data_IF_414502043303
#
_entry.id   IF_414502043303
#
_cell.length_a   1.000
_cell.length_b   1.000
_cell.length_c   1.000
_cell.angle_alpha   90.00
_cell.angle_beta   90.00
_cell.angle_gamma   90.00
#
_symmetry.space_group_name_H-M   'P 1'
#
loop_
_entity.id
_entity.type
_entity.pdbx_description
1 polymer ?
#
# COMPACT_ATOMS: atom_id res chain seq x y z
N UNK A 1 -32.41 19.73 -42.74
CA UNK A 1 -31.81 18.87 -43.64
C UNK A 1 -31.06 18.12 -42.02
N UNK A 2 -31.61 16.91 -42.08
CA UNK A 2 -31.04 15.52 -40.91
C UNK A 2 -30.28 14.76 -41.61
N UNK A 3 -28.64 14.93 -41.51
CA UNK A 3 -27.88 13.86 -41.78
C UNK A 3 -27.65 12.60 -41.08
N UNK A 4 -28.31 11.66 -41.58
CA UNK A 4 -28.60 10.09 -41.07
C UNK A 4 -27.20 9.90 -40.74
N UNK A 5 -26.77 9.75 -39.45
CA UNK A 5 -25.45 9.06 -39.27
C UNK A 5 -25.64 7.29 -39.41
N UNK A 6 -25.66 6.57 -40.74
CA UNK A 6 -25.53 4.80 -40.62
C UNK A 6 -23.84 4.84 -39.96
N UNK A 7 -24.06 4.15 -38.90
CA UNK A 7 -23.26 3.92 -37.97
C UNK A 7 -22.87 2.23 -38.41
N UNK A 8 -21.81 2.08 -39.37
CA UNK A 8 -21.29 0.57 -39.71
C UNK A 8 -21.11 -0.25 -38.81
N UNK A 9 -21.97 -0.82 -38.31
CA UNK A 9 -21.34 -2.08 -37.30
C UNK A 9 -20.61 -3.10 -38.03
N UNK A 10 -19.69 -2.78 -37.83
CA UNK A 10 -18.75 -3.98 -38.48
C UNK A 10 -19.07 -5.02 -37.43
N UNK A 11 -19.46 -6.19 -38.45
CA UNK A 11 -19.70 -7.43 -38.28
C UNK A 11 -18.82 -8.12 -38.07
N UNK A 12 -17.38 -8.04 -37.10
CA UNK A 12 -16.74 -8.78 -36.55
C UNK A 12 -17.41 -10.48 -36.16
N UNK A 13 -17.51 -11.39 -37.48
CA UNK A 13 -17.94 -12.40 -37.46
C UNK A 13 -16.48 -13.21 -36.87
N UNK A 14 -16.70 -14.09 -35.67
CA UNK A 14 -15.71 -14.45 -34.44
C UNK A 14 -16.37 -15.95 -34.80
N UNK A 15 -15.71 -16.67 -36.05
CA UNK A 15 -16.12 -18.16 -36.10
C UNK A 15 -16.17 -18.86 -34.57
N UNK A 16 -17.30 -18.85 -34.01
CA UNK A 16 -16.98 -19.80 -32.90
C UNK A 16 -17.99 -21.13 -33.43
N UNK A 17 -17.08 -22.57 -32.99
CA UNK A 17 -17.67 -23.59 -33.81
C UNK A 17 -19.11 -23.98 -33.40
N UNK A 18 -20.00 -23.69 -33.88
CA UNK A 18 -21.43 -23.80 -34.04
C UNK A 18 -21.64 -24.85 -33.91
N UNK A 19 -22.01 -25.76 -32.25
CA UNK A 19 -22.88 -27.13 -32.04
C UNK A 19 -24.18 -26.71 -32.96
N UNK A 20 -24.53 -27.34 -34.14
CA UNK A 20 -25.82 -27.41 -34.78
C UNK A 20 -26.83 -26.69 -33.47
N UNK A 21 -27.52 -25.50 -33.98
CA UNK A 21 -28.78 -24.58 -33.15
C UNK A 21 -28.10 -23.27 -32.58
N UNK A 22 -27.42 -23.18 -32.28
CA UNK A 22 -26.73 -21.90 -31.53
C UNK A 22 -27.46 -20.77 -32.40
N UNK A 23 -28.35 -19.81 -32.36
CA UNK A 23 -27.97 -18.61 -32.74
C UNK A 23 -27.46 -17.35 -31.97
N UNK A 24 -27.20 -16.17 -33.00
CA UNK A 24 -26.74 -14.88 -32.21
C UNK A 24 -28.16 -14.41 -31.79
N UNK A 25 -28.57 -13.87 -30.78
CA UNK A 25 -29.87 -12.95 -30.37
C UNK A 25 -28.94 -11.47 -29.88
N UNK A 26 -29.70 -10.50 -30.89
CA UNK A 26 -29.41 -9.09 -30.62
C UNK A 26 -30.27 -8.71 -29.88
N UNK A 27 -30.04 -7.70 -28.86
CA UNK A 27 -30.77 -7.09 -28.21
C UNK A 27 -31.39 -5.82 -28.98
N UNK A 28 -32.81 -5.49 -29.82
CA UNK A 28 -33.03 -4.77 -29.54
C UNK A 28 -33.92 -3.66 -29.40
N UNK A 29 -34.75 -3.88 -27.98
CA UNK A 29 -35.33 -2.87 -27.35
C UNK A 29 -36.17 -1.90 -28.00
N UNK A 30 -36.88 -2.79 -29.26
CA UNK A 30 -38.26 -2.90 -29.55
C UNK A 30 -39.65 -2.14 -28.95
N UNK A 31 -39.56 -2.73 -27.84
CA UNK A 31 -40.81 -2.76 -26.91
C UNK A 31 -40.14 -1.87 -25.66
N UNK A 32 -41.23 -1.03 -25.07
CA UNK A 32 -40.94 -0.18 -23.78
C UNK A 32 -40.57 -0.68 -22.30
N UNK A 33 -40.67 -2.08 -22.28
CA UNK A 33 -40.56 -2.55 -21.20
C UNK A 33 -39.48 -2.93 -20.68
N UNK A 34 -38.15 -3.19 -21.80
CA UNK A 34 -37.18 -3.65 -21.26
C UNK A 34 -36.70 -5.01 -20.23
N UNK A 35 -37.74 -5.60 -20.92
CA UNK A 35 -38.19 -7.15 -20.35
C UNK A 35 -36.87 -8.48 -21.07
N UNK A 36 -36.51 -9.10 -20.14
CA UNK A 36 -35.97 -10.04 -21.04
C UNK A 36 -36.64 -10.87 -22.40
N UNK A 37 -38.01 -11.56 -21.02
CA UNK A 37 -38.67 -12.38 -21.79
C UNK A 37 -39.75 -11.88 -22.48
N UNK A 38 -39.43 -10.75 -22.96
CA UNK A 38 -40.71 -10.39 -24.54
C UNK A 38 -39.40 -10.51 -25.37
N UNK A 39 -40.15 -12.14 -26.64
CA UNK A 39 -39.43 -11.90 -27.46
C UNK A 39 -38.98 -11.19 -28.58
N UNK A 40 -39.85 -10.14 -28.46
CA UNK A 40 -40.36 -8.87 -29.54
C UNK A 40 -38.55 -8.19 -29.09
N UNK A 41 -38.10 -7.80 -27.89
CA UNK A 41 -37.07 -7.44 -27.81
C UNK A 41 -35.83 -8.13 -28.00
N UNK A 42 -35.74 -9.07 -29.26
CA UNK A 42 -34.84 -9.24 -29.39
C UNK A 42 -34.82 -9.88 -31.27
N UNK A 43 -33.38 -10.17 -31.99
CA UNK A 43 -33.92 -9.99 -33.17
C UNK A 43 -32.78 -11.58 -32.92
N UNK A 44 -32.32 -12.51 -34.14
CA UNK A 44 -34.21 -12.64 -34.60
C UNK A 44 -35.04 -12.70 -33.19
N UNK A 45 -36.39 -12.48 -33.71
CA UNK A 45 -37.55 -12.57 -32.43
C UNK A 45 -37.57 -13.74 -32.21
N UNK A 46 -38.04 -13.75 -30.77
CA UNK A 46 -38.26 -14.59 -29.64
C UNK A 46 -36.90 -14.70 -28.07
N UNK A 47 -37.58 -15.56 -27.06
CA UNK A 47 -36.68 -15.06 -26.27
C UNK A 47 -35.43 -16.05 -26.38
N UNK A 48 -34.27 -15.59 -25.82
CA UNK A 48 -32.96 -16.61 -25.64
C UNK A 48 -33.10 -17.53 -25.21
N UNK A 49 -32.64 -19.18 -25.97
CA UNK A 49 -32.85 -20.20 -25.06
C UNK A 49 -30.79 -20.84 -24.71
N UNK A 50 -31.30 -21.52 -24.02
CA UNK A 50 -29.58 -21.86 -23.77
C UNK A 50 -28.41 -21.79 -23.99
N UNK A 51 -28.81 -22.02 -25.82
CA UNK A 51 -27.28 -22.31 -26.57
C UNK A 51 -27.32 -21.16 -27.06
N UNK A 52 -28.23 -20.14 -27.08
CA UNK A 52 -28.41 -18.79 -27.84
C UNK A 52 -26.70 -18.07 -27.05
N UNK A 53 -26.06 -17.05 -27.96
CA UNK A 53 -24.83 -16.38 -27.59
C UNK A 53 -26.03 -15.06 -27.70
N UNK A 54 -26.07 -13.86 -26.75
CA UNK A 54 -26.93 -13.22 -26.57
C UNK A 54 -25.89 -11.80 -26.42
N UNK A 55 -26.34 -11.09 -27.40
CA UNK A 55 -25.30 -9.36 -27.58
C UNK A 55 -27.03 -8.35 -27.02
N UNK A 56 -26.13 -7.65 -26.37
CA UNK A 56 -27.08 -6.48 -25.79
C UNK A 56 -25.67 -5.27 -25.93
N UNK A 57 -26.21 -4.72 -27.41
CA UNK A 57 -25.40 -3.79 -28.20
C UNK A 57 -25.57 -2.19 -27.96
N UNK A 58 -26.44 -1.81 -27.23
CA UNK A 58 -26.98 -0.97 -26.82
C UNK A 58 -26.32 -0.08 -25.45
N UNK A 59 -25.46 0.58 -25.50
CA UNK A 59 -24.86 1.26 -24.35
C UNK A 59 -26.34 1.95 -23.66
N UNK A 60 -25.89 2.16 -22.51
CA UNK A 60 -26.76 2.59 -21.16
C UNK A 60 -28.29 1.98 -21.18
N UNK A 61 -28.34 1.10 -21.59
CA UNK A 61 -29.51 -0.33 -21.42
C UNK A 61 -29.23 -1.15 -19.93
N UNK A 62 -30.88 -0.95 -19.52
CA UNK A 62 -31.07 -1.56 -18.33
C UNK A 62 -31.99 -3.07 -18.89
N UNK A 63 -31.67 -4.05 -18.94
CA UNK A 63 -32.91 -5.27 -19.55
C UNK A 63 -33.08 -6.30 -18.10
N UNK A 64 -34.10 -6.14 -17.76
CA UNK A 64 -34.74 -6.40 -16.63
C UNK A 64 -35.25 -8.14 -16.92
N UNK A 65 -34.75 -9.16 -16.13
CA UNK A 65 -34.81 -10.33 -16.04
C UNK A 65 -35.98 -10.88 -15.06
N UNK A 66 -37.02 -10.72 -15.39
CA UNK A 66 -38.33 -10.84 -14.35
C UNK A 66 -39.23 -12.35 -14.50
N UNK A 67 -38.70 -13.66 -15.46
CA UNK A 67 -38.46 -15.12 -15.66
C UNK A 67 -37.20 -15.70 -15.69
N UNK A 68 -37.51 -16.63 -15.67
CA UNK A 68 -36.13 -17.70 -15.79
C UNK A 68 -35.95 -16.77 -17.42
N UNK A 69 -34.42 -16.87 -17.41
CA UNK A 69 -33.95 -16.79 -18.54
C UNK A 69 -32.75 -17.78 -18.87
N UNK A 70 -32.36 -17.82 -20.08
CA UNK A 70 -31.44 -18.43 -20.28
C UNK A 70 -30.33 -17.99 -21.63
N UNK A 71 -28.97 -18.38 -21.77
CA UNK A 71 -28.20 -18.15 -22.97
C UNK A 71 -27.10 -18.87 -22.99
N UNK A 72 -26.38 -18.82 -24.20
CA UNK A 72 -25.33 -19.67 -24.27
C UNK A 72 -24.10 -19.11 -23.86
N UNK A 73 -23.89 -17.46 -23.70
CA UNK A 73 -22.48 -16.47 -24.07
C UNK A 73 -23.67 -15.07 -23.58
N UNK A 74 -22.62 -14.13 -23.17
CA UNK A 74 -23.66 -12.65 -23.29
C UNK A 74 -22.15 -12.08 -23.92
N UNK A 75 -22.60 -10.88 -24.46
CA UNK A 75 -21.61 -9.84 -25.20
C UNK A 75 -22.42 -8.14 -24.67
N UNK A 76 -20.97 -7.58 -23.70
CA UNK A 76 -21.78 -6.74 -22.96
C UNK A 76 -21.53 -5.13 -23.41
N UNK A 77 -22.00 -4.38 -24.34
CA UNK A 77 -21.75 -2.93 -25.06
C UNK A 77 -21.41 -2.06 -23.53
N UNK A 78 -20.70 -1.24 -23.33
CA UNK A 78 -20.57 -0.42 -22.42
C UNK A 78 -21.71 0.35 -21.57
N UNK A 79 -21.89 0.59 -20.52
CA UNK A 79 -22.82 0.94 -19.37
C UNK A 79 -24.17 0.18 -19.81
N UNK A 80 -24.32 -1.18 -19.93
CA UNK A 80 -25.31 -2.66 -20.07
C UNK A 80 -25.64 -2.52 -18.52
N UNK A 81 -26.80 -2.71 -17.92
CA UNK A 81 -27.05 -3.46 -16.43
C UNK A 81 -27.69 -4.47 -17.10
N UNK A 82 -27.94 -5.85 -16.41
CA UNK A 82 -28.64 -7.25 -16.49
C UNK A 82 -28.69 -7.04 -15.02
N UNK A 83 -30.49 -6.84 -14.39
CA UNK A 83 -31.24 -6.74 -13.26
C UNK A 83 -32.24 -8.02 -13.19
N UNK A 84 -31.06 -8.90 -12.28
CA UNK A 84 -31.77 -9.99 -12.28
C UNK A 84 -33.09 -9.67 -11.02
N UNK A 85 -34.21 -9.96 -11.16
CA UNK A 85 -35.11 -9.57 -10.38
C UNK A 85 -35.66 -11.26 -9.21
N UNK A 86 -35.60 -10.37 -7.71
CA UNK A 86 -35.92 -11.49 -6.85
C UNK A 86 -36.82 -12.61 -7.35
N UNK A 87 -36.41 -13.82 -6.49
CA UNK A 87 -36.59 -15.14 -7.21
C UNK A 87 -36.79 -15.50 -8.42
N UNK A 88 -35.71 -14.48 -9.44
CA UNK A 88 -35.44 -15.17 -10.62
C UNK A 88 -33.73 -15.68 -11.22
N UNK A 89 -33.25 -16.59 -12.14
CA UNK A 89 -32.27 -16.62 -12.49
C UNK A 89 -32.14 -16.49 -13.77
N UNK A 90 -30.69 -15.73 -14.28
CA UNK A 90 -29.88 -15.89 -15.29
C UNK A 90 -29.23 -17.23 -15.76
N UNK A 91 -29.87 -18.17 -16.48
CA UNK A 91 -28.71 -19.59 -16.49
C UNK A 91 -27.96 -19.11 -17.66
N UNK A 92 -26.54 -19.38 -17.57
CA UNK A 92 -25.91 -19.55 -18.96
C UNK A 92 -25.46 -21.53 -19.26
N UNK A 93 -24.88 -21.27 -20.18
CA UNK A 93 -24.86 -22.80 -21.08
C UNK A 93 -25.85 -23.48 -20.92
N UNK A 94 -25.36 -24.90 -22.14
CA UNK A 94 -26.79 -25.73 -22.43
C UNK A 94 -25.45 -27.34 -22.20
N UNK A 95 -24.63 -27.41 -21.56
CA UNK A 95 -23.60 -28.53 -21.31
C UNK A 95 -22.53 -28.12 -22.07
N UNK A 96 -22.37 -27.13 -22.70
CA UNK A 96 -21.04 -26.75 -23.39
C UNK A 96 -19.74 -26.66 -21.99
N UNK A 97 -18.80 -26.81 -22.63
CA UNK A 97 -17.52 -26.80 -21.71
C UNK A 97 -17.07 -25.83 -21.26
N UNK A 98 -17.01 -24.43 -21.59
CA UNK A 98 -16.82 -23.26 -21.28
C UNK A 98 -17.82 -22.52 -21.63
N UNK A 99 -18.17 -21.03 -20.98
CA UNK A 99 -19.26 -20.23 -21.17
C UNK A 99 -18.11 -18.78 -21.31
N UNK A 100 -18.37 -17.90 -22.12
CA UNK A 100 -17.91 -16.40 -21.90
C UNK A 100 -18.77 -15.29 -21.45
N UNK A 101 -18.56 -14.36 -20.64
CA UNK A 101 -18.87 -13.11 -20.44
C UNK A 101 -18.04 -11.95 -21.42
N UNK A 102 -18.51 -11.58 -22.42
CA UNK A 102 -17.20 -10.38 -22.68
C UNK A 102 -18.24 -8.90 -22.92
N UNK A 103 -17.13 -8.27 -22.42
CA UNK A 103 -17.51 -6.51 -22.41
C UNK A 103 -16.72 -6.23 -22.88
N UNK A 104 -17.60 -4.85 -23.85
CA UNK A 104 -17.13 -3.91 -24.59
C UNK A 104 -16.67 -2.94 -24.22
N UNK A 105 -16.73 -2.47 -22.52
CA UNK A 105 -16.73 -1.16 -21.91
C UNK A 105 -16.94 -2.06 -20.14
N UNK A 106 -17.93 -0.84 -19.86
CA UNK A 106 -18.08 -1.13 -18.25
C UNK A 106 -19.54 -1.78 -18.44
N UNK A 107 -19.76 -2.99 -17.72
CA UNK A 107 -21.20 -3.53 -17.39
C UNK A 107 -21.46 -3.94 -15.68
N UNK A 108 -22.86 -4.19 -15.72
CA UNK A 108 -23.01 -4.90 -14.30
C UNK A 108 -23.82 -5.75 -14.42
N UNK A 109 -24.14 -6.79 -13.64
CA UNK A 109 -24.86 -8.03 -13.65
C UNK A 109 -25.65 -7.63 -12.16
N UNK A 110 -26.33 -6.95 -11.72
CA UNK A 110 -27.40 -6.90 -11.11
C UNK A 110 -28.09 -8.35 -9.82
N UNK A 111 -28.52 -8.60 -9.04
CA UNK A 111 -29.41 -9.32 -8.56
C UNK A 111 -29.74 -9.10 -6.76
N UNK A 112 -31.27 -9.39 -7.05
CA UNK A 112 -32.08 -8.81 -5.89
C UNK A 112 -32.23 -10.02 -5.19
N UNK A 113 -32.08 -10.24 -4.02
CA UNK A 113 -33.12 -11.46 -3.12
C UNK A 113 -32.05 -12.91 -3.39
N UNK A 114 -33.24 -13.65 -3.40
CA UNK A 114 -32.57 -15.19 -3.56
C UNK A 114 -32.39 -14.98 -5.18
N UNK A 115 -31.87 -14.57 -6.34
CA UNK A 115 -31.76 -14.02 -7.36
C UNK A 115 -30.01 -14.72 -7.57
N UNK A 116 -29.51 -15.23 -8.87
CA UNK A 116 -28.53 -15.60 -8.95
C UNK A 116 -28.20 -15.56 -10.87
N UNK A 117 -26.94 -15.07 -10.87
CA UNK A 117 -26.42 -15.53 -12.41
C UNK A 117 -25.68 -17.13 -11.87
N UNK A 118 -26.79 -18.19 -12.67
CA UNK A 118 -26.24 -19.40 -12.65
C UNK A 118 -25.43 -20.16 -13.56
N UNK A 119 -25.20 -21.42 -13.91
CA UNK A 119 -24.56 -21.96 -14.62
C UNK A 119 -24.89 -23.45 -15.06
N UNK A 120 -25.52 -24.06 -16.13
CA UNK A 120 -26.09 -25.41 -16.11
C UNK A 120 -25.10 -26.22 -17.14
N UNK A 121 -24.90 -27.13 -16.38
CA UNK A 121 -23.53 -28.02 -17.19
C UNK A 121 -22.13 -27.46 -17.50
N UNK A 122 -22.28 -26.43 -17.27
CA UNK A 122 -20.72 -25.35 -17.52
C UNK A 122 -19.78 -25.64 -16.53
N UNK A 123 -18.47 -25.78 -17.15
CA UNK A 123 -16.87 -26.28 -16.23
C UNK A 123 -16.37 -24.90 -16.24
N UNK A 124 -16.50 -24.68 -16.83
CA UNK A 124 -16.08 -22.93 -17.03
C UNK A 124 -16.22 -21.67 -17.40
N UNK A 125 -16.33 -21.01 -16.90
CA UNK A 125 -17.11 -19.30 -17.13
C UNK A 125 -15.87 -18.51 -17.35
N UNK A 126 -15.55 -17.86 -18.48
CA UNK A 126 -14.74 -16.82 -18.57
C UNK A 126 -15.15 -15.47 -18.82
N UNK A 127 -14.70 -14.67 -17.92
CA UNK A 127 -14.93 -13.11 -17.94
C UNK A 127 -13.56 -12.54 -18.63
N UNK A 128 -14.02 -12.15 -20.00
CA UNK A 128 -13.22 -11.49 -20.70
C UNK A 128 -13.80 -9.86 -20.43
N UNK A 129 -13.07 -9.28 -20.08
CA UNK A 129 -13.07 -7.71 -19.11
C UNK A 129 -11.95 -6.97 -19.91
N UNK A 130 -12.23 -6.12 -20.83
CA UNK A 130 -11.36 -4.98 -21.13
C UNK A 130 -10.16 -4.62 -20.09
N UNK A 131 -9.31 -3.99 -20.67
CA UNK A 131 -8.52 -3.67 -19.64
C UNK A 131 -8.92 -2.13 -18.82
N UNK A 132 -9.69 -1.43 -19.35
CA UNK A 132 -10.12 0.07 -18.76
C UNK A 132 -11.76 -0.36 -18.53
N UNK A 133 -11.88 -1.44 -18.54
CA UNK A 133 -13.35 -2.00 -18.37
C UNK A 133 -13.74 -2.53 -16.88
N UNK A 134 -15.08 -2.05 -15.90
CA UNK A 134 -15.36 -3.17 -15.11
C UNK A 134 -16.80 -3.28 -14.97
N UNK A 135 -16.50 -5.15 -14.77
CA UNK A 135 -17.70 -6.05 -14.66
C UNK A 135 -18.07 -5.72 -12.76
N UNK A 136 -19.37 -5.33 -12.70
CA UNK A 136 -19.86 -5.26 -11.00
C UNK A 136 -20.80 -6.38 -11.02
N UNK A 137 -20.42 -8.08 -10.02
CA UNK A 137 -20.93 -9.09 -10.50
C UNK A 137 -21.98 -9.23 -8.83
N UNK A 138 -23.33 -9.69 -9.16
CA UNK A 138 -23.90 -9.86 -8.47
C UNK A 138 -23.90 -11.14 -7.96
N UNK A 139 -24.86 -12.08 -7.04
CA UNK A 139 -25.04 -13.00 -6.61
C UNK A 139 -24.40 -13.73 -7.91
N UNK A 140 -23.65 -15.25 -7.49
CA UNK A 140 -23.53 -16.09 -8.69
C UNK A 140 -23.02 -17.66 -7.88
N UNK A 141 -23.71 -18.70 -8.76
CA UNK A 141 -23.21 -19.83 -8.31
C UNK A 141 -22.83 -20.11 -9.29
N UNK A 142 -21.04 -20.55 -9.08
CA UNK A 142 -19.60 -20.79 -9.88
C UNK A 142 -20.02 -21.86 -10.53
N UNK A 143 -19.45 -22.17 -11.71
CA UNK A 143 -18.51 -23.33 -12.08
C UNK A 143 -17.66 -23.61 -11.35
N UNK A 144 -16.84 -24.94 -11.85
CA UNK A 144 -15.72 -25.22 -11.24
C UNK A 144 -14.51 -24.83 -11.30
N UNK A 145 -14.78 -23.53 -12.76
CA UNK A 145 -13.49 -22.92 -13.22
C UNK A 145 -14.10 -21.36 -13.53
N UNK A 146 -13.61 -20.18 -13.30
CA UNK A 146 -13.81 -19.09 -13.52
C UNK A 146 -12.30 -18.84 -13.90
N UNK A 147 -12.00 -18.13 -15.13
CA UNK A 147 -10.93 -17.20 -15.36
C UNK A 147 -11.54 -15.93 -15.66
N UNK A 148 -10.85 -15.25 -15.22
CA UNK A 148 -10.57 -13.54 -15.39
C UNK A 148 -9.55 -13.04 -16.27
N UNK A 149 -9.54 -12.42 -17.38
CA UNK A 149 -8.50 -12.27 -18.51
C UNK A 149 -7.98 -10.60 -18.20
N UNK A 150 -8.73 -10.25 -17.52
CA UNK A 150 -8.53 -8.51 -17.66
C UNK A 150 -9.65 -7.57 -17.19
N UNK A 151 -9.32 -6.57 -16.53
CA UNK A 151 -10.20 -5.16 -16.51
C UNK A 151 -10.18 -5.45 -14.88
N UNK A 152 -11.43 -4.66 -14.13
CA UNK A 152 -11.82 -5.07 -12.85
C UNK A 152 -13.46 -5.79 -13.03
N UNK A 153 -13.03 -6.71 -12.40
CA UNK A 153 -13.98 -8.00 -11.44
C UNK A 153 -14.30 -7.49 -10.05
N UNK A 154 -15.59 -6.52 -10.10
CA UNK A 154 -15.85 -6.55 -9.01
C UNK A 154 -17.47 -7.16 -8.28
N UNK A 155 -16.91 -7.68 -7.20
CA UNK A 155 -17.88 -8.77 -6.40
C UNK A 155 -18.88 -7.77 -5.39
N UNK A 156 -20.05 -7.61 -6.10
CA UNK A 156 -21.18 -7.39 -5.52
C UNK A 156 -22.20 -7.72 -4.42
N UNK A 157 -22.28 -9.21 -4.73
CA UNK A 157 -22.71 -10.31 -4.38
C UNK A 157 -21.75 -11.53 -3.86
N UNK A 158 -22.70 -12.57 -3.10
CA UNK A 158 -21.97 -13.70 -3.13
C UNK A 158 -21.80 -14.66 -4.23
N UNK A 159 -20.36 -15.21 -4.00
CA UNK A 159 -20.44 -16.30 -5.15
C UNK A 159 -20.27 -17.58 -5.01
N UNK A 160 -21.18 -18.65 -4.83
CA UNK A 160 -21.57 -19.55 -4.05
C UNK A 160 -20.65 -20.93 -5.31
N UNK A 161 -19.49 -21.44 -4.74
CA UNK A 161 -19.03 -22.29 -5.38
C UNK A 161 -19.80 -23.83 -5.75
N UNK A 162 -19.33 -24.37 -7.05
CA UNK A 162 -19.78 -25.40 -7.53
C UNK A 162 -19.62 -26.67 -5.87
N UNK A 163 -20.21 -27.58 -6.52
CA UNK A 163 -20.16 -28.83 -5.03
C UNK A 163 -18.96 -29.51 -4.96
N UNK A 164 -18.41 -29.49 -6.03
CA UNK A 164 -16.93 -29.92 -6.06
C UNK A 164 -15.62 -29.10 -5.67
N UNK A 165 -16.06 -27.69 -5.57
CA UNK A 165 -15.38 -26.65 -5.72
C UNK A 165 -15.13 -25.86 -7.09
N UNK A 166 -14.45 -24.52 -6.45
CA UNK A 166 -14.05 -23.92 -7.61
C UNK A 166 -13.21 -22.78 -7.54
N UNK A 167 -12.35 -23.03 -8.67
CA UNK A 167 -11.05 -22.42 -9.17
C UNK A 167 -11.24 -21.14 -9.85
N UNK A 168 -10.68 -19.96 -8.91
CA UNK A 168 -10.99 -18.75 -9.80
C UNK A 168 -9.55 -18.17 -9.68
N UNK A 169 -9.45 -18.25 -11.22
CA UNK A 169 -7.91 -17.67 -11.39
C UNK A 169 -7.95 -16.07 -12.33
N UNK A 170 -7.34 -15.19 -11.42
CA UNK A 170 -7.29 -13.89 -11.81
C UNK A 170 -6.19 -14.05 -12.36
N UNK A 171 -6.04 -14.02 -13.66
CA UNK A 171 -5.00 -13.65 -14.94
C UNK A 171 -4.64 -12.43 -15.51
N UNK A 172 -5.95 -12.03 -15.21
CA UNK A 172 -5.58 -10.16 -15.48
C UNK A 172 -6.61 -9.82 -15.03
N UNK A 173 -6.03 -8.19 -14.70
CA UNK A 173 -6.70 -7.45 -14.31
C UNK A 173 -6.67 -7.17 -12.74
N UNK A 174 -7.80 -6.84 -11.90
CA UNK A 174 -8.14 -6.80 -10.92
C UNK A 174 -9.51 -7.24 -10.25
N UNK A 175 -8.72 -8.79 -9.40
CA UNK A 175 -10.42 -9.05 -8.57
C UNK A 175 -10.68 -8.17 -7.55
N UNK A 176 -11.68 -7.01 -7.37
CA UNK A 176 -12.26 -6.12 -6.25
C UNK A 176 -13.15 -6.97 -5.51
N UNK A 177 -13.27 -7.40 -3.52
CA UNK A 177 -13.85 -8.07 -3.09
C UNK A 177 -14.48 -7.00 -2.37
N UNK A 178 -15.85 -6.58 -3.02
CA UNK A 178 -16.99 -5.50 -2.38
C UNK A 178 -17.56 -5.95 -0.82
N UNK A 179 -17.10 -7.02 -0.79
CA UNK A 179 -18.47 -8.02 0.55
C UNK A 179 -18.03 -8.93 1.16
N UNK A 180 -18.42 -8.62 2.34
CA UNK A 180 -17.83 -9.61 3.38
C UNK A 180 -18.52 -11.21 3.24
N UNK A 181 -18.12 -11.95 3.50
CA UNK A 181 -18.78 -13.15 2.48
C UNK A 181 -18.73 -13.10 0.86
N UNK A 182 -18.24 -12.89 0.10
CA UNK A 182 -17.77 -12.52 -0.81
C UNK A 182 -18.16 -14.14 -1.78
N UNK A 183 -17.57 -15.01 -1.22
CA UNK A 183 -17.31 -16.31 -1.26
C UNK A 183 -17.85 -17.30 -0.30
N UNK A 184 -18.64 -18.35 -0.96
CA UNK A 184 -19.31 -19.39 -0.21
C UNK A 184 -18.78 -20.86 -0.63
N UNK A 185 -18.21 -21.78 0.27
CA UNK A 185 -18.33 -23.23 -0.15
C UNK A 185 -16.82 -23.49 -0.56
N UNK A 186 -16.21 -24.19 -1.05
CA UNK A 186 -15.16 -24.33 -1.07
C UNK A 186 -14.28 -23.74 -2.94
N UNK A 187 -14.22 -22.45 -2.10
CA UNK A 187 -13.39 -21.63 -3.24
C UNK A 187 -11.77 -21.35 -2.78
N UNK A 188 -11.25 -21.50 -4.43
CA UNK A 188 -9.58 -21.00 -4.07
C UNK A 188 -9.53 -20.16 -4.99
N UNK A 189 -8.80 -18.81 -5.01
CA UNK A 189 -8.71 -17.48 -6.02
C UNK A 189 -7.08 -17.61 -5.90
N UNK A 190 -7.02 -17.97 -7.54
CA UNK A 190 -5.23 -18.37 -7.86
C UNK A 190 -5.33 -16.74 -8.56
N UNK A 191 -4.40 -16.62 -7.94
CA UNK A 191 -3.80 -14.53 -8.57
C UNK A 191 -2.28 -15.33 -9.12
N UNK A 192 -2.14 -14.73 -10.60
CA UNK A 192 -1.42 -14.77 -11.43
C UNK A 192 -0.12 -13.56 -10.99
N UNK A 193 0.81 -14.02 -11.50
CA UNK A 193 2.12 -13.37 -11.15
C UNK A 193 1.94 -11.70 -11.67
N UNK A 194 2.18 -10.72 -10.74
CA UNK A 194 1.92 -9.26 -11.38
C UNK A 194 0.75 -8.89 -11.17
N UNK A 195 -0.74 -10.02 -10.61
CA UNK A 195 -1.63 -9.76 -10.45
C UNK A 195 -2.02 -9.14 -8.96
N UNK A 196 -3.26 -8.24 -9.32
CA UNK A 196 -4.09 -7.68 -7.51
C UNK A 196 -5.32 -8.20 -7.65
N UNK A 197 -5.38 -8.40 -6.30
CA UNK A 197 -6.59 -8.85 -5.78
C UNK A 197 -6.87 -7.11 -4.16
N UNK A 198 -8.19 -6.40 -4.35
CA UNK A 198 -8.86 -5.25 -3.99
C UNK A 198 -9.22 -5.65 -3.05
N UNK A 199 -9.62 -5.77 -1.58
CA UNK A 199 -10.53 -5.82 -0.29
C UNK A 199 -11.50 -4.52 0.08
N UNK A 200 -12.67 -5.09 0.39
CA UNK A 200 -13.20 -3.78 0.73
C UNK A 200 -12.80 -3.80 2.28
N UNK A 201 -12.51 -2.62 2.92
CA UNK A 201 -12.38 -2.38 4.84
C UNK A 201 -13.00 -3.42 5.04
N UNK A 202 -12.28 -4.42 6.21
CA UNK A 202 -12.76 -5.20 7.22
C UNK A 202 -13.46 -6.55 6.70
N UNK A 203 -13.02 -7.00 5.56
CA UNK A 203 -13.57 -7.84 4.69
C UNK A 203 -13.06 -9.63 5.35
N UNK A 204 -14.00 -10.08 5.23
CA UNK A 204 -14.15 -11.86 5.46
C UNK A 204 -14.34 -12.22 4.47
N UNK A 205 -13.33 -12.87 3.56
CA UNK A 205 -13.36 -13.20 2.06
C UNK A 205 -14.32 -14.67 1.53
N UNK A 206 -14.14 -15.53 2.62
CA UNK A 206 -14.88 -16.99 3.16
C UNK A 206 -14.06 -17.35 2.23
N UNK A 207 -12.63 -17.37 1.41
CA UNK A 207 -12.20 -18.21 0.21
C UNK A 207 -10.89 -18.54 0.74
N UNK A 208 -10.51 -19.82 0.04
CA UNK A 208 -8.51 -19.15 -0.05
C UNK A 208 -8.03 -18.80 -1.09
N UNK A 209 -7.18 -18.17 -0.47
CA UNK A 209 -6.19 -17.42 -2.00
C UNK A 209 -4.82 -18.06 -1.90
N UNK A 210 -4.50 -18.21 -3.05
CA UNK A 210 -3.55 -18.75 -3.61
C UNK A 210 -2.54 -17.56 -4.63
N UNK A 211 -1.51 -17.04 -4.10
CA UNK A 211 -0.46 -15.66 -5.01
C UNK A 211 0.99 -16.74 -5.57
N UNK A 212 0.47 -16.55 -7.19
CA UNK A 212 2.26 -16.62 -7.59
C UNK A 212 2.68 -15.36 -7.12
N UNK A 213 4.29 -15.75 -7.23
CA UNK A 213 5.19 -14.19 -7.56
C UNK A 213 5.16 -13.40 -7.87
N UNK A 214 5.11 -11.89 -7.24
CA UNK A 214 4.96 -10.54 -7.68
C UNK A 214 3.40 -10.53 -7.65
N UNK A 215 2.66 -11.83 -7.45
CA UNK A 215 0.99 -10.85 -6.71
C UNK A 215 0.78 -10.12 -6.09
N UNK A 216 -0.02 -9.18 -6.21
CA UNK A 216 -0.15 -8.28 -4.93
C UNK A 216 -2.26 -8.36 -4.04
N UNK A 217 -1.77 -8.10 -2.62
CA UNK A 217 -3.23 -7.75 -2.53
C UNK A 217 -3.01 -6.02 -2.09
N UNK A 218 -3.76 -4.97 -2.98
CA UNK A 218 -3.51 -4.06 -3.11
C UNK A 218 -4.69 -2.81 -2.20
N UNK A 219 -4.21 -1.91 -1.90
CA UNK A 219 -4.91 -1.15 -1.05
C UNK A 219 -5.60 -1.68 -0.03
N UNK A 220 -4.66 -2.62 0.98
CA UNK A 220 -5.41 -3.03 2.06
C UNK A 220 -5.53 -1.94 3.19
N UNK A 221 -6.74 -1.72 3.78
CA UNK A 221 -7.13 -1.10 4.37
C UNK A 221 -6.86 -1.53 6.08
N UNK A 222 -6.19 -1.05 6.83
CA UNK A 222 -5.51 -1.18 8.04
C UNK A 222 -5.78 -0.25 9.13
N UNK A 223 -6.57 0.88 8.61
CA UNK A 223 -7.50 1.88 9.84
C UNK A 223 -7.88 1.23 11.30
N UNK A 224 -8.77 0.51 10.88
CA UNK A 224 -9.56 -0.95 12.66
C UNK A 224 -8.65 -1.56 12.59
N UNK A 225 -7.70 -1.98 11.79
CA UNK A 225 -6.98 -3.08 12.57
C UNK A 225 -5.84 -2.93 13.82
N UNK A 226 -6.50 -4.14 14.91
CA UNK A 226 -5.35 -4.05 15.69
C UNK A 226 -5.07 -5.09 15.74
N UNK A 227 -4.55 -5.54 17.63
CA UNK A 227 -3.78 -7.02 17.72
C UNK A 227 -4.84 -8.22 18.01
N UNK A 228 -5.84 -7.47 18.03
CA UNK A 228 -7.09 -8.67 18.10
C UNK A 228 -8.27 -8.71 17.18
N UNK A 229 -8.42 -7.89 15.93
CA UNK A 229 -9.23 -7.35 14.96
C UNK A 229 -8.30 -7.63 14.02
N UNK A 230 -8.41 -8.19 13.32
CA UNK A 230 -7.76 -8.36 11.95
C UNK A 230 -8.26 -7.25 10.89
N UNK A 231 -7.72 -6.69 9.49
CA UNK A 231 -7.99 -5.93 8.88
C UNK A 231 -8.76 -7.01 7.40
N UNK A 232 -7.98 -8.01 7.67
CA UNK A 232 -8.90 -8.77 6.39
C UNK A 232 -8.68 -10.22 7.01
N UNK A 233 -10.08 -11.00 6.76
CA UNK A 233 -10.10 -12.69 6.91
C UNK A 233 -10.32 -13.43 6.10
N UNK A 234 -9.36 -14.63 5.70
CA UNK A 234 -9.35 -15.63 4.51
C UNK A 234 -9.24 -17.08 5.47
N UNK A 235 -9.57 -17.86 4.01
CA UNK A 235 -9.76 -19.18 4.99
C UNK A 235 -8.18 -20.15 4.69
N UNK A 236 -7.63 -19.15 3.41
CA UNK A 236 -6.15 -19.98 3.43
C UNK A 236 -5.67 -18.71 3.05
N UNK A 237 -4.10 -19.06 3.16
CA UNK A 237 -2.99 -18.04 2.20
C UNK A 237 -1.53 -18.65 1.94
N UNK A 238 -1.59 -19.03 0.80
CA UNK A 238 -0.37 -19.77 -0.13
C UNK A 238 0.23 -18.70 -1.16
N UNK A 239 1.39 -19.24 -1.28
CA UNK A 239 2.07 -18.96 -2.26
C UNK A 239 2.96 -17.26 -2.01
N UNK A 240 3.31 -16.39 -2.53
CA UNK A 240 3.98 -15.49 -2.68
C UNK A 240 3.57 -13.75 -2.99
N UNK A 241 2.73 -13.33 -1.57
CA UNK A 241 2.08 -11.72 -2.31
C UNK A 241 2.81 -10.97 -1.83
N UNK A 242 2.76 -9.70 -1.97
CA UNK A 242 3.14 -8.78 -1.75
C UNK A 242 1.34 -7.61 -1.29
N UNK A 243 1.77 -6.82 0.22
CA UNK A 243 1.26 -6.33 0.81
C UNK A 243 0.93 -4.92 0.61
N UNK A 244 0.42 -4.30 -0.01
CA UNK A 244 0.32 -2.49 0.17
C UNK A 244 -0.62 -2.08 1.14
N UNK A 245 -0.43 -1.71 1.74
CA UNK A 245 -1.27 -1.14 3.03
C UNK A 245 -1.27 0.12 2.84
N UNK A 246 -2.95 0.93 3.42
CA UNK A 246 -2.97 2.00 3.63
C UNK A 246 -3.69 2.23 4.96
N UNK A 247 -3.98 3.62 5.11
CA UNK A 247 -4.51 4.01 5.67
C UNK A 247 -3.83 3.36 7.61
N UNK A 248 -2.34 2.91 7.50
CA UNK A 248 -1.62 2.52 8.70
C UNK A 248 -2.23 3.75 9.92
N UNK A 249 -2.44 3.72 11.42
CA UNK A 249 -2.74 4.09 12.24
C UNK A 249 -1.65 5.48 12.75
N UNK A 250 -1.08 6.19 12.66
CA UNK A 250 -0.03 6.94 13.15
C UNK A 250 0.33 6.88 14.67
N UNK A 251 -0.82 6.01 14.97
CA UNK A 251 -0.48 6.01 16.75
C UNK A 251 0.41 4.77 17.00
N UNK A 252 0.87 3.97 15.77
CA UNK A 252 1.40 2.87 16.02
C UNK A 252 3.03 2.81 16.99
N UNK A 253 2.86 2.75 18.13
CA UNK A 253 4.07 3.14 18.23
C UNK A 253 5.29 1.65 18.20
N UNK A 254 6.64 1.70 18.35
CA UNK A 254 7.32 0.92 18.83
C UNK A 254 6.87 -0.40 19.24
N UNK A 255 6.81 -1.32 19.03
CA UNK A 255 6.53 -2.70 19.84
C UNK A 255 5.05 -3.07 19.48
N UNK A 256 4.41 -2.16 19.46
CA UNK A 256 2.63 -2.31 18.70
C UNK A 256 2.69 -2.98 17.93
N UNK A 257 1.83 -3.80 17.44
CA UNK A 257 1.52 -4.57 16.36
C UNK A 257 -0.07 -4.64 15.92
N UNK A 258 -0.26 -4.72 14.59
CA UNK A 258 -1.46 -4.85 13.83
C UNK A 258 -1.75 -6.23 13.70
N UNK A 259 -2.51 -6.78 13.90
CA UNK A 259 -2.71 -7.93 12.54
C UNK A 259 -3.81 -7.70 11.60
N UNK A 260 -3.25 -7.72 10.68
CA UNK A 260 -3.26 -7.75 8.89
C UNK A 260 -3.82 -8.30 8.45
N UNK A 261 -3.72 -9.78 8.66
CA UNK A 261 -4.49 -10.48 7.81
C UNK A 261 -4.38 -12.20 8.73
N UNK A 262 -6.02 -12.32 8.85
CA UNK A 262 -5.60 -13.53 9.63
C UNK A 262 -6.72 -14.86 8.88
N UNK A 263 -6.20 -16.13 8.95
CA UNK A 263 -6.50 -16.94 8.24
C UNK A 263 -6.77 -18.20 9.01
N UNK A 264 -8.01 -19.35 9.06
CA UNK A 264 -8.31 -20.42 9.60
C UNK A 264 -7.41 -21.31 9.34
N UNK A 265 -6.48 -21.32 8.25
CA UNK A 265 -5.44 -22.15 8.06
C UNK A 265 -4.27 -21.83 8.74
N UNK A 266 -2.77 -22.48 8.73
CA UNK A 266 -1.47 -22.13 8.99
C UNK A 266 -1.11 -21.58 7.17
N UNK A 267 -0.85 -20.55 7.16
CA UNK A 267 0.01 -20.33 5.85
C UNK A 267 1.52 -21.04 5.97
N UNK A 268 1.53 -21.76 4.81
CA UNK A 268 2.47 -22.60 4.61
C UNK A 268 3.88 -22.44 4.54
N UNK A 269 4.85 -22.84 5.42
CA UNK A 269 6.24 -22.39 5.68
C UNK A 269 7.03 -21.98 4.04
N UNK A 270 6.46 -22.14 3.13
CA UNK A 270 7.22 -22.00 1.82
C UNK A 270 6.86 -20.73 0.90
N UNK A 271 5.90 -20.30 1.79
CA UNK A 271 4.68 -19.13 1.66
C UNK A 271 5.80 -17.93 2.04
N UNK A 272 5.62 -17.16 1.18
CA UNK A 272 6.06 -15.35 1.19
C UNK A 272 5.27 -14.35 1.50
N UNK A 273 5.02 -13.86 2.41
CA UNK A 273 4.39 -12.89 2.65
C UNK A 273 5.26 -11.28 3.47
N UNK A 274 5.48 -10.37 1.73
CA UNK A 274 6.18 -9.04 1.67
C UNK A 274 5.19 -8.17 2.31
N UNK A 275 5.79 -6.93 2.29
CA UNK A 275 5.13 -5.65 2.09
C UNK A 275 6.03 -4.40 0.82
N UNK A 276 4.88 -4.38 0.64
CA UNK A 276 5.62 -2.66 -0.86
C UNK A 276 6.44 -2.39 0.02
N UNK A 277 7.28 -1.60 -1.25
CA UNK A 277 8.74 -0.82 -0.89
C UNK A 277 7.84 0.16 0.25
N UNK A 278 7.18 0.99 -0.41
CA UNK A 278 6.43 1.87 0.55
C UNK A 278 6.33 1.68 2.13
N UNK A 279 5.55 0.69 2.55
CA UNK A 279 5.25 -0.06 3.23
C UNK A 279 5.95 -0.49 4.09
N UNK A 280 7.25 -1.14 3.19
CA UNK A 280 8.41 -1.74 4.01
C UNK A 280 9.71 -0.70 4.57
N UNK A 281 9.37 0.47 4.14
CA UNK A 281 10.38 1.03 4.31
C UNK A 281 9.79 1.87 5.95
N UNK A 282 8.84 1.66 6.66
CA UNK A 282 8.27 1.63 7.78
C UNK A 282 7.95 0.58 8.27
N UNK A 283 7.52 -0.46 8.48
CA UNK A 283 7.03 -1.26 8.86
C UNK A 283 7.79 -2.90 8.23
N UNK A 284 7.27 -3.76 9.54
CA UNK A 284 7.75 -5.23 9.23
C UNK A 284 6.74 -6.08 9.49
N UNK A 285 6.93 -7.18 8.63
CA UNK A 285 5.89 -8.57 8.86
C UNK A 285 6.60 -9.13 10.04
N UNK A 286 5.56 -9.95 10.64
CA UNK A 286 5.54 -11.14 11.80
C UNK A 286 4.56 -11.99 11.63
N UNK A 287 4.51 -13.10 11.42
CA UNK A 287 3.57 -14.14 11.77
C UNK A 287 3.49 -14.97 13.09
N UNK A 288 2.31 -14.51 13.37
CA UNK A 288 1.89 -15.39 14.43
C UNK A 288 2.55 -16.95 14.89
N UNK A 289 2.97 -17.10 15.87
CA UNK A 289 3.61 -18.51 16.46
C UNK A 289 2.61 -19.81 15.95
N UNK A 290 1.80 -19.60 15.28
CA UNK A 290 0.36 -21.00 14.78
C UNK A 290 0.71 -20.41 13.48
N UNK A 291 1.17 -19.31 12.95
CA UNK A 291 1.05 -19.00 11.34
C UNK A 291 0.06 -18.87 11.12
N UNK A 292 -0.82 -18.50 11.45
CA UNK A 292 -2.55 -18.19 10.81
C UNK A 292 -2.43 -16.89 10.81
N UNK A 293 -1.65 -16.25 11.48
CA UNK A 293 -2.16 -14.09 11.22
C UNK A 293 -1.13 -13.86 10.62
N UNK A 294 -1.17 -12.55 9.77
CA UNK A 294 -0.19 -12.05 9.41
C UNK A 294 -0.21 -10.46 10.66
N UNK A 295 0.76 -10.06 10.60
CA UNK A 295 1.01 -9.26 11.96
C UNK A 295 2.03 -7.92 11.14
N UNK A 296 1.98 -6.79 11.18
CA UNK A 296 3.03 -5.57 11.03
C UNK A 296 3.34 -4.96 12.28
N UNK A 297 4.28 -4.70 12.25
CA UNK A 297 5.23 -3.39 13.64
C UNK A 297 5.61 -2.69 13.07
N UNK A 298 5.79 -1.56 13.79
CA UNK A 298 6.66 -0.37 13.30
C UNK A 298 8.36 -1.07 12.94
N UNK A 299 8.84 -0.65 12.07
CA UNK A 299 10.37 -0.99 11.81
C UNK A 299 10.90 -0.26 13.05
N UNK A 300 11.92 -0.54 13.96
CA UNK A 300 12.75 0.50 14.69
C UNK A 300 13.14 1.04 13.60
N UNK A 301 13.05 2.05 13.10
CA UNK A 301 14.12 3.16 12.98
C UNK A 301 15.60 3.11 13.39
N UNK A 302 16.49 2.12 12.97
CA UNK A 302 17.94 2.44 13.97
C UNK A 302 17.99 3.90 14.08
N UNK A 303 17.83 4.46 14.89
CA UNK A 303 18.41 5.90 15.27
C UNK A 303 19.47 5.90 14.67
N UNK A 304 19.56 7.02 13.69
CA UNK A 304 20.69 7.16 12.77
C UNK A 304 21.99 7.73 14.23
N UNK A 305 22.77 6.22 14.20
CA UNK A 305 23.81 6.51 15.29
C UNK A 305 24.74 7.80 14.69
N UNK A 306 24.89 8.31 15.90
CA UNK A 306 25.32 9.82 16.43
C UNK A 306 26.86 9.63 17.00
N UNK A 307 27.71 9.57 16.58
CA UNK A 307 29.14 9.85 17.79
C UNK A 307 29.50 11.11 18.01
N UNK A 308 29.51 10.99 19.33
CA UNK A 308 29.76 12.35 19.73
C UNK A 308 30.88 11.83 20.86
N UNK A 309 31.85 12.87 20.75
CA UNK A 309 32.88 13.48 21.85
C UNK A 309 32.50 14.21 23.07
N UNK A 310 32.71 13.70 24.05
CA UNK A 310 32.83 14.84 25.14
C UNK A 310 33.93 15.13 25.65
N UNK A 311 34.36 16.04 25.47
CA UNK A 311 35.87 16.93 25.98
C UNK A 311 36.02 16.67 27.32
N UNK A 312 37.12 16.70 27.52
CA UNK A 312 37.17 16.92 29.41
C UNK A 312 36.59 18.09 29.63
N UNK A 313 35.90 17.96 30.41
CA UNK A 313 34.94 19.19 31.27
C UNK A 313 35.86 19.75 32.33
N UNK A 314 37.27 19.50 32.22
CA UNK A 314 38.19 20.43 33.24
C UNK A 314 39.08 20.72 32.39
N UNK A 315 39.09 22.37 32.74
CA UNK A 315 39.83 23.51 33.23
C UNK A 315 41.02 23.29 31.98
N UNK A 316 41.56 24.25 31.31
CA UNK A 316 42.92 24.64 30.64
C UNK A 316 44.00 23.91 31.18
N UNK A 317 44.38 23.71 32.56
CA UNK A 317 45.40 22.30 32.66
C UNK A 317 45.07 21.09 32.78
N UNK A 318 43.91 20.75 32.08
CA UNK A 318 43.97 19.23 31.29
C UNK A 318 44.66 19.37 30.14
N UNK A 319 44.47 20.54 29.37
CA UNK A 319 45.56 20.42 28.13
C UNK A 319 46.90 21.18 27.99
N UNK A 320 47.58 21.99 29.06
CA UNK A 320 48.85 22.33 29.27
C UNK A 320 50.07 21.05 29.80
N UNK A 321 50.51 21.06 29.08
CA UNK A 321 52.09 20.33 28.39
C UNK A 321 53.44 21.26 29.37
N UNK A 322 54.13 20.50 30.12
CA UNK A 322 55.67 20.99 30.00
C UNK A 322 56.57 20.09 29.89
N UNK A 323 58.02 20.41 29.50
CA UNK A 323 58.28 20.12 28.87
C UNK A 323 59.37 19.01 29.70
N UNK A 324 59.83 17.92 30.21
CA UNK A 324 60.36 17.03 30.72
C UNK A 324 59.13 16.68 31.95
N UNK A 325 58.12 17.05 32.06
CA UNK A 325 56.76 16.53 32.99
C UNK A 325 56.14 15.85 32.37
N UNK A 326 55.45 14.48 32.84
CA UNK A 326 54.46 13.61 32.05
C UNK A 326 53.07 13.82 32.07
N UNK A 327 52.65 14.07 30.86
CA UNK A 327 51.31 14.61 30.30
C UNK A 327 50.36 13.79 30.51
N UNK A 328 49.20 13.54 31.02
CA UNK A 328 47.82 12.61 30.54
C UNK A 328 46.72 13.57 30.79
N UNK A 329 45.69 13.23 29.86
CA UNK A 329 44.51 13.46 29.30
C UNK A 329 43.22 12.72 28.64
N UNK A 330 42.63 12.68 28.90
CA UNK A 330 41.22 11.90 28.35
C UNK A 330 40.23 12.50 28.10
N UNK A 331 39.45 11.88 26.92
CA UNK A 331 37.93 12.43 26.96
C UNK A 331 37.53 11.21 26.12
N UNK A 332 36.13 11.37 26.31
CA UNK A 332 35.00 10.40 25.55
C UNK A 332 34.39 10.18 24.49
N UNK A 333 34.05 8.90 23.88
CA UNK A 333 33.31 9.06 23.06
C UNK A 333 31.85 8.00 23.08
N UNK A 334 31.25 8.45 22.61
CA UNK A 334 29.46 7.33 22.72
C UNK A 334 29.09 7.26 21.34
N UNK A 335 28.62 6.25 21.52
CA UNK A 335 27.99 5.84 20.39
C UNK A 335 26.09 5.92 20.95
N UNK A 336 25.47 6.58 20.02
CA UNK A 336 23.64 7.36 20.40
C UNK A 336 23.17 5.40 20.30
N UNK A 337 23.47 4.79 19.10
CA UNK A 337 22.78 3.48 19.08
C UNK A 337 23.41 2.17 19.11
N UNK A 338 24.50 2.60 20.04
CA UNK A 338 25.32 1.47 21.03
C UNK A 338 26.48 0.64 19.91
N UNK A 339 26.17 0.87 19.35
CA UNK A 339 27.34 0.22 18.01
C UNK A 339 29.22 0.44 18.89
N UNK A 340 29.70 -0.65 18.39
CA UNK A 340 30.86 -0.96 18.94
C UNK A 340 31.85 0.95 18.08
N UNK A 341 32.85 1.06 19.03
CA UNK A 341 33.80 2.77 18.41
C UNK A 341 34.57 2.17 18.18
N UNK A 342 35.58 2.62 17.25
CA UNK A 342 36.66 2.40 16.62
C UNK A 342 37.13 3.76 16.80
N UNK A 343 37.90 3.90 17.24
CA UNK A 343 38.93 5.63 17.48
C UNK A 343 40.33 5.39 16.46
N UNK A 344 40.61 6.42 15.92
CA UNK A 344 41.67 6.50 15.12
C UNK A 344 42.28 7.92 15.49
N UNK A 345 43.66 8.32 14.80
CA UNK A 345 44.04 9.97 14.47
C UNK A 345 43.60 9.93 12.85
N UNK A 346 43.22 11.33 12.56
CA UNK A 346 42.79 11.34 11.35
C UNK A 346 43.67 11.45 10.46
N UNK A 347 43.65 10.87 8.95
CA UNK A 347 44.78 11.11 8.10
C UNK A 347 45.43 12.63 7.85
N UNK A 348 46.26 12.68 8.28
CA UNK A 348 47.76 13.81 8.20
C UNK A 348 47.52 14.23 9.81
N UNK A 349 46.99 14.07 10.80
CA UNK A 349 47.69 14.18 11.74
C UNK A 349 48.37 13.14 12.63
N UNK A 350 48.93 13.68 12.67
CA UNK A 350 50.19 12.58 13.31
C UNK A 350 51.00 12.86 14.90
N UNK A 351 50.11 12.20 15.83
CA UNK A 351 50.75 12.24 16.84
C UNK A 351 52.05 12.30 17.07
N UNK A 352 52.96 13.33 18.29
CA UNK A 352 54.47 13.45 18.86
C UNK A 352 54.59 11.90 19.02
N UNK A 353 55.86 11.90 18.85
CA UNK A 353 56.74 10.85 19.17
C UNK A 353 56.41 10.57 20.59
N UNK A 354 56.46 11.37 21.30
CA UNK A 354 56.41 11.13 22.88
C UNK A 354 55.12 10.81 23.54
N UNK A 355 53.83 11.27 22.81
CA UNK A 355 52.60 11.07 22.58
C UNK A 355 51.88 10.14 22.24
N UNK A 356 51.22 9.13 23.30
CA UNK A 356 50.43 7.85 22.82
C UNK A 356 49.12 7.93 23.13
N UNK A 357 48.26 7.02 22.95
CA UNK A 357 46.74 7.29 22.90
C UNK A 357 46.32 5.45 23.52
N UNK A 358 45.39 5.39 24.72
CA UNK A 358 45.39 4.17 24.34
C UNK A 358 43.06 4.07 24.79
N UNK A 359 42.59 3.64 23.40
CA UNK A 359 41.36 3.68 23.86
C UNK A 359 40.95 2.27 24.83
N UNK A 360 40.07 2.92 25.52
CA UNK A 360 39.53 1.95 26.92
C UNK A 360 37.86 1.71 26.70
N UNK A 361 37.24 0.65 26.61
CA UNK A 361 35.80 0.55 26.53
C UNK A 361 35.40 0.90 28.47
N UNK A 362 34.22 1.95 28.60
CA UNK A 362 33.82 2.14 29.57
C UNK A 362 32.78 1.06 30.05
N UNK A 363 33.24 0.60 31.65
CA UNK A 363 31.83 -1.07 31.96
C UNK A 363 31.96 -2.03 30.72
N UNK A 364 33.03 -2.36 30.09
CA UNK A 364 33.00 -3.44 29.00
C UNK A 364 32.06 -3.14 28.06
N UNK A 365 31.16 -1.84 27.68
CA UNK A 365 30.63 -1.75 26.46
C UNK A 365 31.73 -0.78 25.64
N UNK A 366 31.43 -1.94 24.26
CA UNK A 366 32.40 -1.36 23.59
C UNK A 366 31.98 0.12 22.73
N UNK A 367 30.81 0.76 22.42
CA UNK A 367 30.08 1.76 22.54
C UNK A 367 30.19 3.47 23.38
N UNK A 368 30.45 2.65 24.30
CA UNK A 368 31.14 3.91 25.50
C UNK A 368 33.01 4.01 25.76
N UNK A 369 33.37 5.13 24.96
CA UNK A 369 35.10 4.79 25.31
C UNK A 369 35.85 5.82 25.52
N UNK A 370 36.54 5.20 26.66
CA UNK A 370 37.61 6.45 27.17
C UNK A 370 38.66 6.83 26.52
N UNK A 371 39.38 7.61 25.77
CA UNK A 371 40.58 7.81 25.18
C UNK A 371 41.59 8.55 26.26
N UNK A 372 42.49 7.97 26.21
CA UNK A 372 43.24 8.54 27.37
C UNK A 372 44.75 8.89 26.83
N UNK A 373 45.16 10.10 26.45
CA UNK A 373 46.10 10.45 25.99
C UNK A 373 47.38 10.50 26.64
N UNK A 374 48.31 10.08 27.06
CA UNK A 374 49.71 9.94 27.95
C UNK A 374 51.41 10.29 26.90
N UNK A 375 51.87 10.34 28.14
CA UNK A 375 53.62 10.70 27.32
C UNK A 375 54.49 11.83 28.04
N UNK A 376 55.57 11.55 27.73
CA UNK A 376 56.60 12.88 28.69
C UNK A 376 56.87 13.60 27.45
N UNK A 377 56.74 15.13 27.24
CA UNK A 377 57.07 15.68 26.15
C UNK A 377 58.78 16.30 26.08
N UNK A 378 59.86 16.29 24.84
CA UNK A 378 61.08 16.62 25.67
C UNK A 378 61.65 17.99 25.63
N UNK A 379 62.44 18.23 26.00
CA UNK A 379 62.74 19.76 26.29
C UNK A 379 63.35 20.83 25.30
N UNK A 380 62.74 19.81 24.12
CA UNK A 380 62.98 20.82 22.58
C UNK A 380 61.64 20.67 22.13
N UNK A 381 60.48 20.53 22.58
CA UNK A 381 58.91 20.78 22.28
C UNK A 381 58.59 22.02 22.32
N UNK A 382 58.07 22.30 21.74
CA UNK A 382 57.83 24.29 21.53
C UNK A 382 55.86 24.32 20.88
N UNK A 383 55.65 25.44 21.22
CA UNK A 383 54.25 25.67 21.04
C UNK A 383 53.10 24.08 20.91
N UNK A 384 52.05 24.98 20.52
CA UNK A 384 50.98 24.57 20.97
C UNK A 384 50.68 23.16 19.65
N UNK A 385 50.02 22.01 19.99
CA UNK A 385 50.21 20.69 19.55
C UNK A 385 48.88 20.45 19.18
N UNK A 386 48.26 20.70 17.70
CA UNK A 386 47.02 20.50 17.46
C UNK A 386 46.83 18.12 17.07
N UNK A 387 46.22 18.31 17.82
CA UNK A 387 45.96 16.26 17.02
C UNK A 387 44.14 16.10 16.82
N UNK A 388 43.85 15.56 15.64
CA UNK A 388 42.94 15.09 15.33
C UNK A 388 42.35 13.38 15.24
N UNK A 389 41.57 13.28 16.17
CA UNK A 389 41.15 12.03 16.60
C UNK A 389 39.39 11.74 15.67
N UNK A 390 39.24 10.34 14.52
CA UNK A 390 38.40 10.44 14.09
C UNK A 390 37.77 8.86 15.08
N UNK A 391 36.36 9.38 15.09
CA UNK A 391 35.51 7.74 15.89
C UNK A 391 34.63 7.45 14.92
N UNK A 392 34.59 6.21 14.75
CA UNK A 392 33.87 5.44 13.99
C UNK A 392 33.07 4.72 14.07
N UNK A 393 31.77 4.00 13.87
CA UNK A 393 30.88 2.89 14.18
C UNK A 393 30.74 2.46 12.92
N UNK A 394 30.00 1.46 12.60
CA UNK A 394 29.64 1.08 11.40
C UNK A 394 28.62 1.84 10.25
N UNK A 395 28.02 2.85 10.88
CA UNK A 395 27.34 3.66 10.26
C UNK A 395 27.31 4.89 10.61
N UNK A 396 28.47 5.91 11.23
CA UNK A 396 28.74 6.70 11.57
C UNK A 396 29.84 7.57 12.02
N UNK A 397 30.35 8.68 11.35
CA UNK A 397 31.71 8.69 11.82
C UNK A 397 31.68 10.42 12.48
N UNK A 398 32.64 11.01 13.58
CA UNK A 398 32.74 11.91 13.70
C UNK A 398 34.12 12.09 14.41
N UNK A 399 34.59 13.62 13.76
CA UNK A 399 35.72 13.84 14.17
C UNK A 399 36.17 15.21 15.26
N UNK A 400 37.12 15.08 16.07
CA UNK A 400 37.41 15.83 16.86
C UNK A 400 38.96 16.46 16.61
N UNK A 401 39.45 17.69 16.36
CA UNK A 401 40.53 18.28 16.93
C UNK A 401 40.49 18.90 18.67
N UNK A 402 41.73 18.28 19.18
CA UNK A 402 42.28 18.71 20.50
C UNK A 402 43.40 19.18 20.06
N UNK A 403 43.85 20.55 21.17
CA UNK A 403 45.16 21.28 20.64
C UNK A 403 45.93 21.06 22.51
N UNK A 404 47.13 20.42 22.06
CA UNK A 404 47.81 20.52 23.73
C UNK A 404 48.74 21.79 23.58
N UNK A 405 48.16 22.78 24.92
CA UNK A 405 49.16 23.92 24.76
C UNK A 405 50.43 23.55 25.73
N UNK A 406 51.26 24.81 25.85
CA UNK A 406 52.59 24.31 26.33
C UNK A 406 52.02 25.46 27.26
N UNK A 407 52.39 24.81 28.63
CA UNK A 407 52.67 25.70 29.63
C UNK A 407 53.22 26.84 29.59
N UNK A 408 53.00 28.77 29.60
CA UNK A 408 53.65 29.33 30.13
C UNK A 408 53.27 30.26 28.66
N UNK A 409 52.87 29.34 27.83
CA UNK A 409 52.69 30.48 26.72
C UNK A 409 51.40 31.35 26.01
N UNK A 410 51.02 31.70 26.98
CA UNK A 410 49.64 32.72 27.05
C UNK A 410 48.86 32.82 25.70
N UNK A 411 48.60 31.60 25.40
CA UNK A 411 47.77 31.79 24.24
C UNK A 411 46.12 32.22 24.77
N UNK A 412 45.50 32.66 23.64
CA UNK A 412 44.30 32.84 23.94
C UNK A 412 43.70 31.59 23.40
N UNK A 413 42.58 31.58 24.62
CA UNK A 413 41.60 30.13 23.88
C UNK A 413 41.16 30.28 22.77
N UNK A 414 41.72 29.26 22.61
CA UNK A 414 41.30 28.75 20.86
C UNK A 414 39.78 28.48 20.90
N UNK A 415 39.42 29.04 19.58
CA UNK A 415 37.93 28.98 19.29
C UNK A 415 37.28 27.21 19.66
N UNK A 416 35.84 27.42 20.71
CA UNK A 416 35.39 26.01 20.85
C UNK A 416 35.42 25.12 20.08
N UNK A 417 35.89 24.04 20.14
CA UNK A 417 35.19 23.17 19.27
C UNK A 417 34.27 22.62 19.05
N UNK A 418 33.37 22.67 19.13
CA UNK A 418 31.59 22.07 18.66
C UNK A 418 30.55 23.48 18.49
N UNK A 419 30.26 23.41 16.88
CA UNK A 419 29.32 24.08 16.66
C UNK A 419 28.14 22.55 16.97
N UNK A 420 27.56 22.45 17.49
CA UNK A 420 26.72 21.27 17.81
C UNK A 420 25.95 21.68 16.50
N UNK A 421 25.90 19.89 15.87
CA UNK A 421 25.66 19.64 14.83
C UNK A 421 24.34 19.81 14.57
N UNK A 422 23.33 20.94 14.05
CA UNK A 422 21.74 21.14 13.68
C UNK A 422 21.34 23.00 14.45
N UNK A 423 22.19 23.38 15.32
CA UNK A 423 21.78 24.48 15.86
C UNK A 423 22.30 25.34 14.77
N UNK A 424 21.41 26.44 13.70
CA UNK A 424 21.75 27.17 12.96
C UNK A 424 22.34 28.04 13.55
N UNK A 425 23.43 28.89 13.27
CA UNK A 425 24.22 29.92 13.88
C UNK A 425 23.41 31.01 14.07
N UNK A 426 23.91 32.01 15.20
CA UNK A 426 23.53 32.87 14.90
C UNK A 426 23.11 33.94 13.92
N UNK A 427 22.12 34.53 13.23
CA UNK A 427 21.80 34.94 11.94
C UNK A 427 22.77 36.28 12.39
N UNK A 428 23.81 36.93 11.19
CA UNK A 428 24.34 37.88 11.55
C UNK A 428 23.53 39.33 11.83
N UNK A 429 23.58 40.41 12.23
CA UNK A 429 22.94 41.15 13.06
C UNK A 429 22.57 41.93 11.65
N UNK A 430 21.15 42.53 11.34
CA UNK A 430 20.84 43.21 10.31
C UNK A 430 21.58 44.74 10.28
N UNK A 431 22.29 45.30 9.49
CA UNK A 431 22.98 46.31 9.62
C UNK A 431 21.65 47.56 9.91
N UNK A 432 22.13 48.89 10.26
CA UNK A 432 21.06 49.80 10.64
C UNK A 432 21.01 50.61 9.47
N UNK A 433 19.91 50.18 8.69
CA UNK A 433 19.39 50.75 7.18
C UNK A 433 18.41 49.58 6.52
N UNK A 434 18.82 48.32 6.72
CA UNK A 434 17.68 47.05 6.03
C UNK A 434 16.47 47.33 6.32
N UNK A 435 15.34 47.33 5.28
CA UNK A 435 14.00 46.89 5.40
C UNK A 435 13.29 45.41 6.35
N UNK A 436 13.19 46.04 7.39
CA UNK A 436 12.53 44.50 8.53
C UNK A 436 11.92 43.55 7.61
N UNK A 437 12.77 42.71 7.34
CA UNK A 437 11.87 41.52 6.99
C UNK A 437 10.83 40.78 8.14
N UNK A 438 9.29 40.64 7.51
CA UNK A 438 8.39 40.40 8.66
C UNK A 438 8.85 39.03 9.51
N UNK A 439 8.65 39.64 10.85
CA UNK A 439 9.00 38.40 11.74
C UNK A 439 7.75 36.87 11.70
N UNK A 440 8.03 35.88 11.82
CA UNK A 440 7.02 35.26 11.34
C UNK A 440 6.42 34.35 12.37
N UNK A 441 6.77 34.76 13.71
CA UNK A 441 6.14 34.76 15.06
C UNK A 441 5.28 35.66 15.56
N UNK A 442 5.51 36.63 15.02
CA UNK A 442 4.28 37.87 15.94
C UNK A 442 3.10 37.24 15.51
N UNK A 443 2.52 36.75 16.35
CA UNK A 443 1.10 36.49 16.84
C UNK A 443 0.47 38.17 16.60
N UNK A 444 -0.15 38.22 15.48
CA UNK A 444 -1.35 39.38 15.42
C UNK A 444 -2.13 39.40 16.32
N UNK A 445 -2.08 41.08 17.77
CA UNK A 445 -3.48 40.70 18.16
C UNK A 445 -4.41 41.38 17.09
N UNK A 446 -5.88 41.26 16.64
CA UNK A 446 -6.90 41.81 16.82
C UNK A 446 -7.06 43.07 15.63
N UNK A 447 -7.76 43.05 14.71
CA UNK A 447 -8.14 44.25 14.26
C UNK A 447 -8.81 44.01 12.73
N UNK A 448 -9.87 43.62 12.64
CA UNK A 448 -10.93 44.42 12.17
C UNK A 448 -10.77 44.24 10.19
N UNK A 449 -11.80 43.09 9.62
CA UNK A 449 -11.98 43.85 8.49
C UNK A 449 -11.66 43.32 6.91
N UNK A 450 -12.51 42.22 6.53
CA UNK A 450 -12.41 42.74 5.16
C UNK A 450 -11.94 41.06 4.21
N UNK A 451 -12.71 40.38 3.80
CA UNK A 451 -12.84 39.42 2.40
C UNK A 451 -12.31 38.26 2.66
N UNK A 452 -12.95 37.40 3.54
CA UNK A 452 -12.99 35.72 2.82
C UNK A 452 -13.92 35.52 1.81
N UNK A 453 -14.17 35.82 0.40
CA UNK A 453 -14.77 35.18 -0.25
C UNK A 453 -14.36 33.94 -1.25
N UNK A 454 -14.12 32.73 -0.58
CA UNK A 454 -13.42 32.00 -1.29
C UNK A 454 -13.86 30.43 -0.61
N UNK A 455 -14.74 30.09 0.12
CA UNK A 455 -14.78 28.75 0.26
C UNK A 455 -16.66 28.25 0.46
N UNK A 456 -17.24 29.54 0.28
CA UNK A 456 -18.72 29.26 0.67
C UNK A 456 -19.65 28.50 -0.40
N UNK A 457 -19.04 28.80 -1.43
CA UNK A 457 -19.78 28.07 -2.83
C UNK A 457 -20.25 27.04 -3.06
N UNK A 458 -19.33 26.08 -2.36
CA UNK A 458 -19.53 24.09 -2.66
C UNK A 458 -20.87 23.80 -1.87
N UNK A 459 -20.96 24.26 -0.83
CA UNK A 459 -21.67 23.72 0.26
C UNK A 459 -23.31 24.13 0.01
N UNK A 460 -23.56 25.08 -0.48
CA UNK A 460 -25.41 25.67 -1.05
C UNK A 460 -25.91 24.94 -2.11
N UNK A 461 -25.07 23.99 -3.26
CA UNK A 461 -25.67 23.37 -4.77
C UNK A 461 -26.65 22.01 -4.42
N UNK A 462 -26.47 21.47 -2.85
CA UNK A 462 -27.00 20.17 -2.41
C UNK A 462 -28.46 20.17 -1.60
N UNK A 463 -28.86 21.41 -1.11
CA UNK A 463 -29.85 21.53 -0.35
C UNK A 463 -31.48 22.05 -1.25
N UNK A 464 -31.14 21.91 -2.51
CA UNK A 464 -32.25 22.30 -3.29
C UNK A 464 -33.14 21.11 -4.20
N UNK A 465 -32.71 20.04 -3.77
CA UNK A 465 -33.88 18.79 -4.05
C UNK A 465 -35.06 19.02 -3.13
N UNK A 466 -36.37 19.37 -4.02
CA UNK A 466 -37.60 19.43 -3.17
C UNK A 466 -37.79 17.61 -2.79
N UNK A 467 -38.13 17.70 -1.79
CA UNK A 467 -38.58 16.25 -1.50
C UNK A 467 -40.26 16.34 -1.92
N UNK A 468 -40.43 15.58 -2.85
CA UNK A 468 -41.69 15.08 -3.36
C UNK A 468 -42.57 14.19 -2.40
N UNK A 469 -43.22 14.20 -1.29
CA UNK A 469 -43.88 13.57 -0.79
C UNK A 469 -45.38 13.00 -1.85
N UNK A 470 -45.50 12.31 -2.18
CA UNK A 470 -46.23 11.44 -2.61
C UNK A 470 -47.35 10.99 -1.46
N UNK A 471 -48.65 11.39 -1.10
CA UNK A 471 -49.26 10.77 -0.78
C UNK A 471 -49.79 9.67 -1.24
N UNK A 472 -50.17 8.50 -0.96
CA UNK A 472 -51.28 7.93 -1.95
C UNK A 472 -52.39 7.62 -1.12
N UNK A 473 -53.65 8.09 -1.60
CA UNK A 473 -55.19 7.30 -1.12
C UNK A 473 -54.93 6.10 -1.61
#
# INVERSE_FOLDING_TARGET
>A
MRKGFLLAVALVAFLFPSGAGAAEKVWSNSVPDSVWSDGANWVPAGVPASVDHVVIGRSKTIVGITNAAFAGGLLLSPDVSLDIRAGHNLTLGSGDAAVNIELEGNAEIRTVGASALAFDAVNRLNLNVPSSARLKLGKMSAPAAVHQSGGIVQLTGTVTAAAGGTDWHVNGGLLYVKKNDAFSGNMTVKVAAGKEVQFEKGADAGASFDFSAGSSITSLDVADATSAVPALKLKALTGDVILKLINVPATLAPGDVLRVIDCDSPIPAAAQVRLDPASAAKYEIQLSGDRRSVMIGTRAVASADVVVFTPPTDTLASREYEPGVPFAASFDVTSSAGQALTVTTIPGSSLPVWLGYVVTPKGGASSDVTVTLSGTPDATVSGDIPLGFRASTATASADMTYTIVKKGSGGAPGPNPNPRPGQPGPLPRPNPGDPLLPDPNRKSRSGGGGCDAGLAGIVALLALLPLRSRRRK
#
